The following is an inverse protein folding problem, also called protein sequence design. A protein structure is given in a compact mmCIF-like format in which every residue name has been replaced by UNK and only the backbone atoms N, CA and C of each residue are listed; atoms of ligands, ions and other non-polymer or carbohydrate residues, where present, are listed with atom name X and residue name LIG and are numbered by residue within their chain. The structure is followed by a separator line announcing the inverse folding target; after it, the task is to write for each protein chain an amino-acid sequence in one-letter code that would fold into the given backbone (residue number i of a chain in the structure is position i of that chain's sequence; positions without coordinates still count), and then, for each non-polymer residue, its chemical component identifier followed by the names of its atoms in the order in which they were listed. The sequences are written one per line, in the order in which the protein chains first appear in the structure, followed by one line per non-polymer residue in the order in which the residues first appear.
data_IF_210027148572
#
_entry.id   IF_210027148572
#
_cell.length_a   1.000
_cell.length_b   1.000
_cell.length_c   1.000
_cell.angle_alpha   90.00
_cell.angle_beta   90.00
_cell.angle_gamma   90.00
#
_symmetry.space_group_name_H-M   'P 1'
#
loop_
_entity.id
_entity.type
_entity.pdbx_description
1 polymer ?
#
# COMPACT_ATOMS: atom_id res chain seq x y z
N UNK A 1 26.68 -7.31 22.07
CA UNK A 1 25.84 -6.35 22.28
C UNK A 1 25.85 -5.34 21.24
N UNK A 2 25.03 -5.44 20.19
CA UNK A 2 25.26 -4.59 18.83
C UNK A 2 24.88 -3.38 19.53
N UNK A 3 25.91 -1.70 19.15
CA UNK A 3 25.78 -0.56 19.57
C UNK A 3 24.21 -0.18 18.21
N UNK A 4 22.88 0.05 18.92
CA UNK A 4 22.06 0.42 18.40
C UNK A 4 22.33 1.80 18.02
N UNK A 5 22.19 2.55 16.88
CA UNK A 5 22.30 4.14 17.23
C UNK A 5 21.16 4.99 18.24
N UNK A 6 21.95 5.97 18.54
CA UNK A 6 20.88 6.35 19.53
C UNK A 6 19.78 7.21 19.21
N UNK A 7 20.10 7.24 17.87
CA UNK A 7 18.13 8.40 17.16
C UNK A 7 17.52 6.88 16.54
N UNK A 8 17.24 5.74 16.83
CA UNK A 8 16.51 4.99 15.95
C UNK A 8 14.77 5.44 16.51
N UNK A 9 14.29 5.87 15.79
CA UNK A 9 12.58 5.86 16.07
C UNK A 9 11.56 5.00 16.50
N UNK A 10 10.93 5.68 17.52
CA UNK A 10 10.30 4.26 18.45
C UNK A 10 8.70 5.14 17.48
N UNK A 11 7.57 4.03 17.33
CA UNK A 11 6.51 4.03 17.41
C UNK A 11 5.47 3.14 18.51
N UNK A 12 4.68 3.98 19.20
CA UNK A 12 3.96 3.46 20.21
C UNK A 12 2.23 3.71 19.91
N UNK A 13 1.49 3.04 19.83
CA UNK A 13 0.24 3.21 19.36
C UNK A 13 -1.03 3.73 20.71
N UNK A 14 -0.45 4.94 20.50
CA UNK A 14 -1.01 6.06 21.86
C UNK A 14 -2.24 6.62 21.22
N UNK A 15 -3.03 6.78 19.80
CA UNK A 15 -3.96 7.62 18.94
C UNK A 15 -5.00 6.84 18.72
N UNK A 16 -4.46 5.14 18.72
CA UNK A 16 -5.68 4.63 18.06
C UNK A 16 -5.66 4.45 16.32
N UNK A 17 -4.52 5.18 16.01
CA UNK A 17 -4.70 5.15 14.46
C UNK A 17 -3.32 3.77 13.76
N UNK A 18 -2.96 2.85 13.01
CA UNK A 18 -2.35 2.28 12.65
C UNK A 18 -1.78 2.07 10.78
N UNK A 19 -0.36 1.88 10.69
CA UNK A 19 0.15 1.89 9.26
C UNK A 19 0.34 0.60 9.36
N UNK A 20 -0.43 -0.22 7.96
CA UNK A 20 -0.11 -1.49 7.73
C UNK A 20 0.42 -1.50 6.00
N UNK A 21 1.76 -2.34 6.12
CA UNK A 21 2.16 -2.37 5.21
C UNK A 21 3.18 -3.87 5.25
N UNK A 22 3.81 -4.28 3.60
CA UNK A 22 4.36 -5.45 3.77
C UNK A 22 5.49 -5.10 3.36
N UNK A 23 6.53 -5.72 4.17
CA UNK A 23 8.18 -5.89 4.07
C UNK A 23 8.89 -7.56 3.24
N UNK A 24 9.06 -7.96 2.60
CA UNK A 24 9.67 -8.56 1.49
C UNK A 24 11.08 -8.43 0.77
N UNK A 25 11.61 -8.98 1.03
CA UNK A 25 13.43 -9.08 1.36
C UNK A 25 14.04 -7.50 0.69
N UNK A 26 12.91 -7.07 1.69
CA UNK A 26 13.88 -5.59 1.77
C UNK A 26 14.57 -5.71 3.63
N UNK A 27 15.61 -5.07 3.74
CA UNK A 27 16.28 -4.68 4.99
C UNK A 27 15.89 -2.98 5.38
N UNK A 28 16.01 -2.53 6.61
CA UNK A 28 16.29 -1.30 7.42
C UNK A 28 16.32 -0.43 6.63
N UNK A 29 17.24 -0.69 5.57
CA UNK A 29 17.87 0.75 4.95
C UNK A 29 17.30 1.23 3.85
N UNK A 30 16.27 -0.37 3.05
CA UNK A 30 15.37 -0.26 2.51
C UNK A 30 14.06 0.81 2.84
N UNK A 31 14.03 0.93 3.79
CA UNK A 31 12.91 1.31 4.32
C UNK A 31 12.93 2.51 5.59
N UNK A 32 14.29 3.10 5.44
CA UNK A 32 14.58 4.10 6.72
C UNK A 32 13.87 5.43 5.98
N UNK A 33 13.89 5.71 4.97
CA UNK A 33 13.02 6.80 4.37
C UNK A 33 11.62 6.95 4.85
N UNK A 34 10.96 5.76 4.57
CA UNK A 34 9.55 5.77 5.33
C UNK A 34 9.50 6.15 6.75
N UNK A 35 10.60 4.88 7.10
CA UNK A 35 10.40 5.00 8.70
C UNK A 35 10.79 6.70 9.29
N UNK A 36 11.67 7.19 9.14
CA UNK A 36 12.37 8.49 9.54
C UNK A 36 11.38 9.32 9.20
N UNK A 37 10.92 9.55 8.26
CA UNK A 37 9.86 11.23 7.95
C UNK A 37 8.82 10.59 8.49
N UNK A 38 8.14 9.08 8.70
CA UNK A 38 6.97 9.45 9.41
C UNK A 38 7.01 9.63 10.79
N UNK A 39 8.22 9.12 11.27
CA UNK A 39 8.57 9.64 12.77
C UNK A 39 8.98 10.91 12.90
N UNK A 40 9.54 11.49 12.23
CA UNK A 40 9.56 13.03 11.89
C UNK A 40 8.11 13.85 11.98
N UNK A 41 7.24 13.44 11.82
CA UNK A 41 5.61 13.98 11.55
C UNK A 41 5.25 14.46 13.07
N UNK A 42 5.65 13.48 14.26
CA UNK A 42 4.95 13.36 15.56
C UNK A 42 4.14 12.25 15.72
N UNK A 43 4.35 11.59 13.99
CA UNK A 43 3.07 10.13 14.16
C UNK A 43 3.03 9.31 15.75
N UNK A 44 2.03 9.21 15.97
CA UNK A 44 1.82 9.09 17.41
C UNK A 44 1.11 7.32 17.66
N UNK A 45 0.69 6.95 16.39
CA UNK A 45 -0.03 5.30 16.09
C UNK A 45 1.15 4.48 15.77
N UNK A 46 0.68 3.15 15.98
CA UNK A 46 1.09 2.20 15.87
C UNK A 46 1.67 1.62 14.06
N UNK A 47 2.61 0.87 14.03
CA UNK A 47 3.12 0.67 12.62
C UNK A 47 3.59 -1.07 12.60
N UNK A 48 2.75 -1.68 12.04
CA UNK A 48 2.51 -2.91 11.32
C UNK A 48 3.24 -3.46 10.07
N UNK A 49 3.76 -4.21 10.23
CA UNK A 49 4.33 -4.96 8.73
C UNK A 49 4.49 -6.21 9.04
N UNK A 50 3.76 -7.19 7.76
CA UNK A 50 4.15 -8.53 7.30
C UNK A 50 5.41 -9.08 6.73
N UNK A 51 5.73 -9.40 7.38
CA UNK A 51 7.37 -9.76 6.55
C UNK A 51 7.40 -11.37 5.89
N UNK A 52 8.41 -11.25 5.13
CA UNK A 52 8.93 -12.50 4.36
C UNK A 52 10.22 -11.64 4.14
N UNK A 53 11.28 -13.07 4.24
CA UNK A 53 12.57 -12.92 3.94
C UNK A 53 13.21 -11.82 4.01
N UNK A 54 13.30 -11.22 5.59
CA UNK A 54 14.07 -9.90 6.07
C UNK A 54 15.10 -10.39 6.84
N UNK A 55 16.36 -9.69 7.24
CA UNK A 55 17.24 -10.33 7.78
C UNK A 55 16.98 -10.30 9.31
N UNK A 56 17.87 -11.02 10.15
CA UNK A 56 17.73 -11.08 12.07
C UNK A 56 18.00 -9.76 12.62
N UNK A 57 18.68 -9.13 11.62
CA UNK A 57 19.47 -7.55 11.86
C UNK A 57 18.30 -6.84 11.86
N UNK A 58 17.43 -6.69 10.46
CA UNK A 58 16.51 -5.54 10.60
C UNK A 58 15.28 -5.86 11.34
N UNK A 59 15.15 -7.39 11.46
CA UNK A 59 14.11 -7.59 12.52
C UNK A 59 14.27 -6.93 13.94
N UNK A 60 15.20 -7.17 13.84
CA UNK A 60 15.46 -6.50 15.45
C UNK A 60 15.29 -5.16 15.31
N UNK A 61 16.25 -4.28 15.06
CA UNK A 61 15.93 -2.78 14.32
C UNK A 61 14.88 -2.44 14.72
N UNK A 62 13.56 -3.00 13.72
CA UNK A 62 12.44 -2.88 13.84
C UNK A 62 11.14 -3.15 14.92
N UNK A 63 12.05 -4.13 15.57
CA UNK A 63 11.53 -4.48 17.07
C UNK A 63 11.95 -3.78 17.72
N UNK A 64 12.65 -3.13 17.83
CA UNK A 64 13.73 -2.43 18.81
C UNK A 64 12.57 -0.93 18.34
N UNK A 65 11.89 -0.68 17.09
CA UNK A 65 11.79 0.96 16.88
C UNK A 65 9.94 0.99 17.62
N UNK A 66 9.74 -0.78 17.78
CA UNK A 66 7.99 -0.50 18.18
C UNK A 66 7.58 -1.28 17.80
N UNK A 67 7.65 -1.90 16.26
CA UNK A 67 7.23 -2.10 15.22
C UNK A 67 6.41 -3.12 15.12
N UNK A 68 5.36 -3.57 14.98
CA UNK A 68 4.80 -5.04 15.66
C UNK A 68 5.02 -5.66 14.36
N UNK A 69 5.66 -6.99 14.39
CA UNK A 69 5.92 -7.81 12.65
C UNK A 69 5.17 -8.72 13.05
N UNK A 70 4.59 -9.17 11.78
CA UNK A 70 3.69 -10.40 11.38
C UNK A 70 4.68 -11.46 10.48
N UNK A 71 4.95 -12.48 11.00
CA UNK A 71 5.14 -13.36 9.49
C UNK A 71 4.68 -13.47 8.77
N UNK A 72 4.95 -13.75 7.61
CA UNK A 72 4.20 -14.67 6.73
C UNK A 72 5.36 -15.38 5.58
N UNK A 73 4.88 -16.27 4.99
CA UNK A 73 5.69 -16.93 3.87
C UNK A 73 4.94 -17.01 2.25
N UNK A 74 5.31 -16.43 1.49
CA UNK A 74 5.26 -16.81 0.13
C UNK A 74 5.55 -18.04 -0.59
N UNK A 75 4.88 -19.12 -0.99
CA UNK A 75 5.25 -20.34 -1.22
C UNK A 75 5.93 -20.07 -3.05
N UNK A 76 6.77 -19.64 -2.90
CA UNK A 76 8.03 -19.74 -4.29
C UNK A 76 8.12 -20.94 -4.67
N UNK A 77 8.75 -21.31 -6.15
CA UNK A 77 9.31 -22.46 -6.34
C UNK A 77 10.55 -21.90 -7.33
N UNK A 78 12.00 -22.66 -6.84
CA UNK A 78 12.77 -21.94 -7.81
C UNK A 78 12.93 -23.25 -9.21
N UNK A 79 12.85 -21.87 -10.24
CA UNK A 79 12.83 -22.87 -11.37
C UNK A 79 14.60 -22.98 -12.01
N UNK A 80 14.75 -24.67 -11.81
CA UNK A 80 15.70 -25.25 -12.53
C UNK A 80 16.25 -24.13 -13.84
N UNK A 81 17.51 -24.33 -13.62
CA UNK A 81 18.07 -23.66 -14.69
C UNK A 81 18.21 -22.52 -14.88
N UNK A 82 16.81 -22.11 -14.43
CA UNK A 82 16.78 -20.01 -14.60
C UNK A 82 17.24 -19.42 -13.47
N UNK A 83 17.35 -20.57 -11.98
CA UNK A 83 17.83 -19.49 -10.58
C UNK A 83 16.93 -18.78 -10.20
N UNK A 84 15.78 -18.86 -10.81
CA UNK A 84 14.79 -17.45 -10.33
C UNK A 84 13.47 -18.03 -9.70
N UNK A 85 13.17 -17.55 -8.44
CA UNK A 85 11.80 -17.93 -7.94
C UNK A 85 10.90 -17.51 -8.50
N UNK A 86 9.51 -18.03 -8.64
CA UNK A 86 8.73 -17.81 -8.82
C UNK A 86 7.38 -18.34 -8.13
N UNK A 87 6.45 -17.40 -7.71
CA UNK A 87 5.30 -17.78 -6.92
C UNK A 87 4.60 -19.35 -8.12
N UNK A 88 4.16 -19.87 -6.65
CA UNK A 88 3.93 -21.39 -6.50
C UNK A 88 2.69 -21.39 -7.56
N UNK A 89 1.77 -20.66 -7.55
CA UNK A 89 0.03 -20.82 -7.79
C UNK A 89 0.23 -20.12 -9.57
N UNK A 90 1.64 -19.89 -9.88
CA UNK A 90 1.77 -19.65 -11.32
C UNK A 90 1.53 -21.11 -12.20
N UNK A 91 2.47 -22.17 -11.22
CA UNK A 91 2.68 -23.52 -11.46
C UNK A 91 1.78 -24.20 -11.64
N UNK A 92 0.60 -23.61 -10.81
CA UNK A 92 -0.70 -25.26 -10.96
C UNK A 92 -1.35 -24.59 -12.22
N UNK A 93 -1.58 -26.28 -12.41
CA UNK A 93 -2.57 -26.79 -13.35
C UNK A 93 -3.98 -25.95 -13.27
N UNK A 94 -4.59 -25.80 -14.15
CA UNK A 94 -6.29 -25.44 -14.50
C UNK A 94 -7.28 -26.25 -13.55
N UNK A 95 -7.07 -27.17 -13.05
CA UNK A 95 -7.69 -28.98 -12.51
C UNK A 95 -7.48 -28.63 -11.35
N UNK A 96 -5.88 -27.99 -10.73
CA UNK A 96 -5.60 -27.88 -8.83
C UNK A 96 -6.19 -26.77 -8.55
N UNK A 97 -6.39 -25.56 -9.73
CA UNK A 97 -7.10 -24.31 -9.54
C UNK A 97 -8.67 -24.39 -9.04
N UNK A 98 -9.24 -25.57 -9.95
CA UNK A 98 -10.50 -25.38 -9.47
C UNK A 98 -10.77 -26.29 -8.61
N UNK A 99 -10.03 -27.46 -7.89
CA UNK A 99 -10.19 -28.31 -6.31
C UNK A 99 -10.21 -27.06 -5.09
N UNK A 100 -9.62 -26.04 -5.59
CA UNK A 100 -9.90 -24.68 -4.32
C UNK A 100 -11.35 -25.06 -3.74
N UNK A 101 -12.59 -24.84 -4.46
CA UNK A 101 -13.99 -24.96 -4.07
C UNK A 101 -14.08 -26.00 -3.38
N UNK A 102 -13.30 -27.05 -3.26
CA UNK A 102 -13.62 -27.80 -1.88
C UNK A 102 -13.27 -27.81 -0.61
N UNK A 103 -12.22 -26.37 -0.55
CA UNK A 103 -12.01 -26.39 0.80
C UNK A 103 -13.14 -24.80 1.31
N UNK A 104 -13.30 -25.00 2.63
CA UNK A 104 -13.76 -24.48 3.35
C UNK A 104 -13.19 -22.66 3.28
N UNK A 105 -13.92 -21.69 3.66
CA UNK A 105 -13.70 -20.37 3.50
C UNK A 105 -12.34 -19.68 4.18
N UNK A 106 -12.43 -20.62 5.14
CA UNK A 106 -10.94 -20.00 6.12
C UNK A 106 -9.67 -20.80 5.51
N UNK A 107 -9.61 -22.02 4.77
CA UNK A 107 -8.74 -23.02 4.27
C UNK A 107 -8.62 -22.24 2.71
N UNK A 108 -9.50 -21.48 2.26
CA UNK A 108 -8.92 -20.85 1.30
C UNK A 108 -8.51 -19.37 0.94
N UNK A 109 -8.99 -18.66 2.65
CA UNK A 109 -8.31 -17.16 2.63
C UNK A 109 -6.67 -17.71 2.78
N UNK A 110 -6.54 -18.74 4.03
CA UNK A 110 -4.82 -19.19 4.63
C UNK A 110 -4.28 -19.64 3.09
N UNK A 111 -5.23 -20.52 2.40
CA UNK A 111 -4.18 -20.64 0.95
C UNK A 111 -3.74 -19.42 0.30
N UNK A 112 -4.41 -18.57 0.17
CA UNK A 112 -4.45 -17.51 -0.84
C UNK A 112 -3.40 -16.79 -0.44
N UNK A 113 -3.53 -16.07 0.53
CA UNK A 113 -2.36 -15.31 1.58
C UNK A 113 -0.73 -15.85 1.31
N UNK A 114 -0.53 -17.14 1.18
CA UNK A 114 1.07 -17.60 1.16
C UNK A 114 1.23 -18.25 -0.42
N UNK A 115 -0.35 -18.51 -1.60
CA UNK A 115 0.14 -18.84 -2.72
C UNK A 115 0.17 -17.75 -3.67
N UNK A 116 -0.80 -16.92 -3.40
CA UNK A 116 -0.71 -16.02 -3.96
C UNK A 116 0.33 -14.62 -4.83
N UNK A 117 0.31 -14.19 -5.84
CA UNK A 117 1.49 -13.13 -5.60
C UNK A 117 1.22 -11.99 -4.44
N UNK A 118 2.22 -11.49 -3.94
CA UNK A 118 2.53 -10.98 -2.82
C UNK A 118 1.17 -9.89 -2.64
N UNK A 119 1.44 -8.57 -3.82
CA UNK A 119 0.01 -7.86 -4.02
C UNK A 119 -1.19 -7.86 -4.04
N UNK A 120 -1.67 -9.67 -4.12
CA UNK A 120 -3.03 -10.14 -3.70
C UNK A 120 -2.76 -10.89 -2.24
N UNK A 121 -1.94 -11.49 -1.80
CA UNK A 121 -2.15 -12.01 -0.73
C UNK A 121 -2.18 -10.48 0.48
N UNK A 122 -1.47 -9.45 0.68
CA UNK A 122 -1.83 -8.45 1.44
C UNK A 122 -3.11 -8.32 1.53
N UNK A 123 -4.21 -8.42 0.58
CA UNK A 123 -5.61 -8.33 1.66
C UNK A 123 -5.97 -9.13 2.43
N UNK A 124 -5.61 -10.66 2.34
CA UNK A 124 -6.08 -11.80 3.13
C UNK A 124 -5.21 -11.73 4.20
N UNK A 125 -4.03 -10.65 4.33
CA UNK A 125 -3.11 -11.01 5.46
C UNK A 125 -3.47 -9.81 6.55
N UNK A 126 -3.85 -8.49 5.94
CA UNK A 126 -4.53 -7.67 6.44
C UNK A 126 -6.03 -7.37 6.83
N UNK A 127 -6.93 -8.22 6.28
CA UNK A 127 -8.03 -8.66 6.61
C UNK A 127 -8.11 -9.63 8.11
N UNK A 128 -7.02 -10.69 8.07
CA UNK A 128 -7.21 -11.16 9.43
C UNK A 128 -6.64 -10.84 10.40
N UNK A 129 -5.69 -9.94 10.19
CA UNK A 129 -5.20 -9.53 11.20
C UNK A 129 -6.43 -8.27 11.76
N UNK A 130 -7.52 -7.65 10.86
CA UNK A 130 -8.20 -6.30 11.35
C UNK A 130 -9.25 -7.29 11.78
N UNK A 131 -9.78 -8.66 11.80
CA UNK A 131 -10.49 -8.87 12.51
C UNK A 131 -10.51 -10.12 13.65
N UNK A 132 -9.14 -9.61 14.17
CA UNK A 132 -8.52 -9.87 15.29
C UNK A 132 -8.36 -8.67 16.55
N UNK A 133 -7.53 -7.56 15.92
CA UNK A 133 -7.72 -6.46 15.77
C UNK A 133 -8.21 -5.30 16.14
N UNK A 134 -9.63 -5.06 17.47
CA UNK A 134 -10.53 -4.59 17.43
C UNK A 134 -9.64 -2.99 18.16
N UNK A 135 -8.59 -2.66 18.59
CA UNK A 135 -8.28 -1.62 19.32
C UNK A 135 -7.67 0.03 18.38
N UNK A 136 -7.79 -0.43 17.01
CA UNK A 136 -7.13 1.13 15.83
C UNK A 136 -8.89 1.35 15.38
N UNK A 137 -8.61 2.80 15.63
CA UNK A 137 -10.27 3.69 14.97
C UNK A 137 -9.49 3.83 13.72
N UNK A 138 -8.49 3.86 13.37
CA UNK A 138 -8.14 4.37 11.91
C UNK A 138 -6.78 3.81 11.39
N UNK A 139 -7.04 3.21 10.16
CA UNK A 139 -6.32 2.35 9.37
C UNK A 139 -5.32 3.03 7.99
N UNK A 140 -4.53 2.29 7.95
CA UNK A 140 -3.49 3.56 6.73
C UNK A 140 -2.81 2.09 5.95
N UNK A 141 -3.85 1.21 4.44
CA UNK A 141 -2.56 0.39 4.33
C UNK A 141 -1.87 1.14 3.44
N UNK A 142 -0.31 0.53 2.86
CA UNK A 142 0.35 1.45 2.41
C UNK A 142 1.51 0.78 2.14
N UNK A 143 2.28 0.96 0.87
CA UNK A 143 3.08 0.65 -0.16
C UNK A 143 4.43 1.05 1.35
N UNK A 144 5.84 0.69 1.04
CA UNK A 144 6.81 0.39 2.35
C UNK A 144 8.03 1.20 1.77
N UNK A 145 8.33 1.10 0.04
CA UNK A 145 9.58 1.15 -0.27
C UNK A 145 9.23 2.69 -0.30
N UNK A 146 8.21 3.12 -1.31
CA UNK A 146 8.59 4.14 -1.88
C UNK A 146 7.40 5.23 -1.60
N UNK A 147 7.27 5.42 -0.20
CA UNK A 147 6.55 6.15 0.63
C UNK A 147 7.24 7.01 1.50
N UNK A 148 7.67 8.62 1.31
CA UNK A 148 7.58 9.22 2.72
C UNK A 148 6.32 10.27 2.96
N UNK A 149 6.67 10.68 4.06
CA UNK A 149 5.89 11.76 5.00
C UNK A 149 5.94 13.19 5.71
N UNK A 150 5.23 13.91 4.87
CA UNK A 150 5.86 15.72 5.22
C UNK A 150 4.59 16.24 6.30
N UNK A 151 3.51 15.38 6.68
CA UNK A 151 2.87 15.64 7.95
C UNK A 151 2.53 14.02 8.44
N UNK A 152 1.92 14.03 9.74
CA UNK A 152 0.96 13.20 10.43
C UNK A 152 -0.08 12.51 9.39
N UNK A 153 -0.03 11.37 8.23
CA UNK A 153 -0.54 10.98 7.38
C UNK A 153 -2.43 10.73 8.09
N UNK A 154 -2.60 11.13 9.13
CA UNK A 154 -3.94 11.47 9.78
C UNK A 154 -4.27 12.52 9.91
N UNK A 155 -3.41 13.35 10.15
CA UNK A 155 -3.61 15.07 10.25
C UNK A 155 -4.96 15.25 9.08
N UNK A 156 -5.73 14.28 9.08
CA UNK A 156 -7.13 15.33 8.03
C UNK A 156 -8.89 14.23 9.08
N UNK A 157 -9.35 14.59 8.26
CA UNK A 157 -10.99 13.93 9.08
C UNK A 157 -11.02 12.72 8.01
N UNK A 158 -11.00 11.59 8.70
CA UNK A 158 -11.83 10.44 8.72
C UNK A 158 -12.68 10.41 9.43
N UNK A 159 -13.68 10.09 9.07
CA UNK A 159 -15.11 9.71 9.62
C UNK A 159 -15.41 8.15 9.45
N UNK A 160 -16.39 7.34 9.21
CA UNK A 160 -16.95 6.18 8.67
C UNK A 160 -16.19 5.72 7.27
N UNK A 161 -15.53 6.72 6.60
CA UNK A 161 -15.05 6.65 4.93
C UNK A 161 -14.15 5.50 5.02
N UNK A 162 -13.67 5.46 3.42
CA UNK A 162 -12.58 4.97 2.90
C UNK A 162 -12.30 5.91 1.86
N UNK A 163 -11.03 6.44 2.17
CA UNK A 163 -10.56 7.38 1.35
C UNK A 163 -9.49 6.39 0.37
N UNK A 164 -9.63 7.09 -0.95
CA UNK A 164 -8.88 6.40 -2.51
C UNK A 164 -8.18 7.48 -2.62
N UNK A 165 -6.98 7.26 -3.25
CA UNK A 165 -6.40 8.48 -3.55
C UNK A 165 -5.93 8.26 -4.81
N UNK A 166 -6.15 9.42 -6.17
CA UNK A 166 -6.33 9.48 -7.82
C UNK A 166 -4.73 9.83 -7.95
N UNK A 167 -4.39 9.14 -9.15
CA UNK A 167 -3.16 9.32 -9.68
C UNK A 167 -3.13 10.69 -10.50
N UNK A 168 -2.35 10.86 -11.77
CA UNK A 168 -2.57 12.37 -12.37
C UNK A 168 -3.74 12.17 -13.49
N UNK A 169 -4.89 13.02 -12.81
CA UNK A 169 -5.77 13.35 -14.07
C UNK A 169 -5.78 13.03 -14.87
N UNK A 170 -4.96 13.46 -16.02
CA UNK A 170 -4.60 13.31 -17.44
C UNK A 170 -4.32 11.45 -17.97
N UNK A 171 -4.44 10.50 -16.81
CA UNK A 171 -4.28 9.09 -17.00
C UNK A 171 -5.50 8.61 -16.53
N UNK A 172 -6.20 7.70 -17.87
CA UNK A 172 -7.26 7.05 -17.83
C UNK A 172 -7.27 5.46 -17.72
N UNK A 173 -7.77 5.13 -16.34
CA UNK A 173 -7.44 3.31 -16.69
C UNK A 173 -7.78 2.51 -18.27
N UNK A 174 -8.39 3.38 -19.03
CA UNK A 174 -8.17 2.59 -20.24
C UNK A 174 -7.20 3.39 -21.26
N UNK A 175 -6.41 4.51 -20.88
CA UNK A 175 -5.48 5.01 -21.57
C UNK A 175 -3.77 4.73 -21.21
N UNK A 176 -4.01 3.64 -19.74
CA UNK A 176 -2.72 3.31 -19.18
C UNK A 176 -2.90 1.82 -19.53
N UNK A 177 -1.88 1.20 -20.51
CA UNK A 177 -1.99 -0.25 -20.84
C UNK A 177 -2.05 -1.62 -19.79
N UNK A 178 -1.38 -0.76 -18.49
CA UNK A 178 -1.10 -1.88 -17.45
C UNK A 178 -2.40 -2.33 -16.80
N UNK A 179 -3.25 -0.96 -16.35
CA UNK A 179 -4.26 -0.81 -15.72
C UNK A 179 -5.38 -1.78 -16.52
N UNK A 180 -5.54 -0.88 -18.00
CA UNK A 180 -6.56 -1.79 -18.82
C UNK A 180 -6.82 -3.13 -19.52
N UNK A 181 -5.04 -3.51 -19.25
CA UNK A 181 -4.42 -5.12 -19.28
C UNK A 181 -5.36 -6.21 -18.29
N UNK A 182 -5.44 -4.93 -16.60
CA UNK A 182 -5.92 -5.98 -15.49
C UNK A 182 -7.68 -6.13 -15.17
N UNK A 183 -7.89 -5.28 -16.00
CA UNK A 183 -9.05 -4.90 -15.96
C UNK A 183 -9.85 -5.61 -17.04
N UNK A 184 -9.08 -5.75 -18.13
CA UNK A 184 -9.90 -6.72 -19.19
C UNK A 184 -9.57 -8.11 -19.27
N UNK A 185 -8.73 -8.52 -18.24
CA UNK A 185 -8.23 -10.10 -17.83
C UNK A 185 -9.14 -10.64 -17.11
N UNK A 186 -9.47 -9.87 -15.82
CA UNK A 186 -10.25 -9.93 -14.78
C UNK A 186 -11.42 -9.68 -14.87
N UNK A 187 -12.38 -8.86 -15.43
CA UNK A 187 -13.64 -8.25 -15.64
C UNK A 187 -13.98 -8.43 -17.02
N UNK A 188 -13.28 -8.08 -18.00
CA UNK A 188 -13.81 -8.26 -19.81
C UNK A 188 -13.88 -7.27 -20.05
N UNK A 189 -14.13 -6.49 -21.86
CA UNK A 189 -13.79 -5.54 -22.34
C UNK A 189 -15.11 -4.86 -21.91
N UNK A 190 -16.11 -5.64 -21.58
CA UNK A 190 -17.62 -4.25 -21.32
C UNK A 190 -17.24 -3.83 -20.03
N UNK A 191 -16.46 -4.32 -18.81
CA UNK A 191 -16.07 -3.66 -17.77
C UNK A 191 -15.13 -2.72 -17.97
N UNK A 192 -14.09 -2.82 -18.83
CA UNK A 192 -13.26 -1.95 -19.37
C UNK A 192 -14.33 -0.95 -20.01
N UNK A 193 -14.99 -0.89 -20.98
CA UNK A 193 -15.18 0.24 -21.54
C UNK A 193 -16.26 1.21 -20.51
N UNK A 194 -16.77 0.09 -19.86
CA UNK A 194 -17.84 1.46 -18.62
C UNK A 194 -16.95 2.13 -17.53
N UNK A 195 -16.06 1.91 -17.35
CA UNK A 195 -15.12 2.03 -15.75
C UNK A 195 -13.65 2.80 -16.89
N UNK A 196 -13.38 2.72 -17.81
CA UNK A 196 -11.85 3.03 -18.39
C UNK A 196 -11.50 4.72 -18.73
N UNK A 197 -12.91 5.39 -18.83
CA UNK A 197 -12.34 6.45 -18.71
C UNK A 197 -12.05 7.58 -17.44
N UNK A 198 -12.44 6.85 -16.26
CA UNK A 198 -12.22 7.12 -15.25
C UNK A 198 -9.98 7.60 -14.80
N UNK A 199 -10.16 8.27 -13.98
CA UNK A 199 -8.93 8.65 -13.68
C UNK A 199 -8.51 7.17 -13.15
N UNK A 200 -6.71 6.46 -12.96
CA UNK A 200 -6.84 5.64 -12.00
C UNK A 200 -6.91 5.93 -10.77
N UNK A 201 -7.04 5.54 -9.60
CA UNK A 201 -7.07 4.94 -8.59
C UNK A 201 -5.61 4.65 -7.84
N UNK A 202 -4.93 4.72 -7.17
CA UNK A 202 -3.44 3.86 -6.78
C UNK A 202 -4.31 3.24 -5.65
N UNK A 203 -3.83 1.59 -5.70
CA UNK A 203 -4.27 0.83 -4.39
C UNK A 203 -2.47 1.04 -3.37
N UNK A 204 -1.89 1.67 -3.51
CA UNK A 204 -0.46 1.53 -3.05
C UNK A 204 -0.77 2.49 -1.19
N UNK A 205 -1.68 3.17 -1.51
CA UNK A 205 -2.29 3.57 -0.84
C UNK A 205 -3.87 3.70 -0.61
N UNK A 206 -4.20 3.35 1.00
CA UNK A 206 -5.82 3.03 1.19
C UNK A 206 -5.93 3.19 2.95
N UNK A 207 -6.76 4.50 2.95
CA UNK A 207 -7.33 4.84 4.07
C UNK A 207 -8.23 4.86 4.46
N UNK A 208 -8.91 4.68 5.97
CA UNK A 208 -10.04 4.84 6.30
C UNK A 208 -10.08 4.63 7.76
N UNK A 209 -11.98 4.00 8.17
CA UNK A 209 -12.01 3.58 9.49
C UNK A 209 -11.26 2.26 9.13
N UNK A 210 -11.14 1.46 11.05
CA UNK A 210 -10.53 0.34 11.04
C UNK A 210 -11.80 -0.55 10.27
N UNK A 211 -13.44 -0.24 10.22
CA UNK A 211 -14.63 -0.99 9.71
C UNK A 211 -14.52 -0.70 7.97
N UNK A 212 -13.98 0.57 8.28
CA UNK A 212 -14.10 0.63 6.15
C UNK A 212 -13.06 -0.17 5.59
N UNK A 213 -11.54 -0.48 6.04
CA UNK A 213 -10.59 -0.76 5.73
C UNK A 213 -11.16 -2.63 5.38
N UNK A 214 -11.56 -2.83 6.91
CA UNK A 214 -11.71 -4.49 7.10
C UNK A 214 -12.79 -4.88 5.96
N UNK A 215 -14.08 -3.71 5.94
CA UNK A 215 -14.80 -4.05 4.34
C UNK A 215 -14.15 -3.86 3.32
N UNK A 216 -13.18 -2.79 2.57
CA UNK A 216 -12.64 -3.37 1.36
C UNK A 216 -11.54 -4.32 1.50
N UNK A 217 -10.98 -4.36 2.27
CA UNK A 217 -9.50 -6.02 2.51
C UNK A 217 -10.49 -7.10 2.05
N UNK A 218 -12.01 -7.20 2.97
CA UNK A 218 -12.38 -8.40 2.65
C UNK A 218 -13.35 -8.32 0.99
N UNK A 219 -13.39 -7.46 0.49
CA UNK A 219 -13.77 -7.07 -0.20
C UNK A 219 -13.09 -7.74 -1.23
N UNK A 220 -11.70 -6.68 -1.34
CA UNK A 220 -10.69 -7.53 -2.16
C UNK A 220 -10.39 -8.96 -2.25
N UNK A 221 -10.26 -9.72 -1.21
CA UNK A 221 -10.48 -11.09 -1.25
C UNK A 221 -11.45 -11.61 -1.66
N UNK A 222 -13.01 -11.35 -1.77
CA UNK A 222 -14.02 -11.82 -2.07
C UNK A 222 -14.00 -12.17 -3.17
N UNK A 223 -13.33 -11.02 -4.26
CA UNK A 223 -13.06 -10.59 -5.75
C UNK A 223 -11.93 -11.77 -6.15
N UNK A 224 -10.99 -11.42 -5.68
CA UNK A 224 -9.36 -12.18 -5.79
C UNK A 224 -9.83 -13.92 -5.53
N UNK A 225 -11.24 -14.09 -4.91
CA UNK A 225 -11.36 -15.70 -4.94
C UNK A 225 -12.65 -16.34 -5.68
N UNK A 226 -12.77 -14.86 -6.79
CA UNK A 226 -14.26 -15.48 -7.73
C UNK A 226 -13.12 -16.16 -8.81
N UNK A 227 -13.84 -17.12 -9.79
CA UNK A 227 -12.88 -18.03 -10.89
C UNK A 227 -12.07 -17.39 -11.54
N UNK A 228 -12.27 -16.51 -12.11
CA UNK A 228 -12.04 -15.94 -13.52
C UNK A 228 -11.16 -15.03 -12.42
N UNK A 229 -10.82 -14.50 -11.60
CA UNK A 229 -9.84 -14.10 -10.99
C UNK A 229 -9.19 -14.42 -10.41
N UNK A 230 -9.47 -15.61 -9.95
CA UNK A 230 -8.37 -16.37 -9.22
C UNK A 230 -7.31 -17.49 -10.13
N UNK A 231 -7.90 -17.37 -11.37
CA UNK A 231 -7.18 -18.17 -12.15
C UNK A 231 -5.95 -17.10 -12.39
N UNK A 232 -5.89 -15.85 -12.60
CA UNK A 232 -4.96 -15.06 -12.90
C UNK A 232 -4.29 -14.54 -11.52
N UNK A 233 -4.35 -14.66 -10.86
CA UNK A 233 -3.86 -14.42 -9.23
C UNK A 233 -2.02 -14.53 -8.86
N UNK A 234 -1.58 -14.88 -9.90
CA UNK A 234 -0.27 -14.68 -10.07
C UNK A 234 0.43 -13.26 -10.35
N UNK A 235 -0.47 -12.93 -11.28
CA UNK A 235 0.09 -11.87 -12.25
C UNK A 235 0.03 -10.57 -11.22
N UNK A 236 1.09 -9.80 -11.50
CA UNK A 236 1.56 -8.45 -10.76
C UNK A 236 0.81 -7.41 -10.79
N UNK A 237 0.72 -6.91 -9.87
CA UNK A 237 -0.28 -5.37 -10.04
C UNK A 237 -1.73 -5.86 -10.30
N UNK A 238 -1.98 -7.29 -10.04
CA UNK A 238 -3.79 -7.40 -10.26
C UNK A 238 -4.78 -7.00 -9.52
N UNK A 239 -4.57 -7.11 -8.29
CA UNK A 239 -4.85 -5.80 -6.82
C UNK A 239 -5.38 -4.41 -7.66
N UNK A 240 -4.42 -3.82 -7.90
CA UNK A 240 -4.26 -2.18 -8.83
C UNK A 240 -5.32 -2.22 -9.48
N UNK A 241 -5.98 -3.53 -10.55
CA UNK A 241 -6.98 -3.85 -11.26
C UNK A 241 -8.41 -3.75 -10.45
N UNK A 242 -8.36 -4.69 -9.59
CA UNK A 242 -9.66 -5.09 -8.81
C UNK A 242 -9.34 -3.62 -7.77
N UNK A 243 -8.75 -3.13 -7.25
CA UNK A 243 -9.12 -1.79 -6.40
C UNK A 243 -9.70 -0.71 -7.66
N UNK A 244 -9.35 -0.79 -7.99
CA UNK A 244 -9.93 0.38 -9.61
C UNK A 244 -11.67 0.06 -10.18
N UNK A 245 -11.90 -1.80 -10.03
CA UNK A 245 -13.11 -2.53 -10.63
C UNK A 245 -13.86 -2.08 -8.82
N UNK A 246 -13.39 -2.56 -8.12
CA UNK A 246 -14.55 -2.19 -6.82
C UNK A 246 -14.66 -0.73 -6.79
N UNK A 247 -13.85 0.17 -6.65
CA UNK A 247 -14.69 2.03 -6.32
C UNK A 247 -14.71 2.47 -7.40
N UNK A 248 -14.88 1.80 -9.22
CA UNK A 248 -15.58 2.47 -9.80
C UNK A 248 -16.93 1.87 -9.77
N UNK A 249 -16.88 0.75 -9.58
CA UNK A 249 -18.09 -0.35 -9.31
C UNK A 249 -19.26 0.25 -8.34
N UNK A 250 -18.60 1.00 -8.01
CA UNK A 250 -19.42 1.94 -6.14
C UNK A 250 -19.91 0.61 -5.27
N UNK A 251 -18.52 -0.01 -5.05
CA UNK A 251 -19.17 -1.00 -4.11
C UNK A 251 -18.83 -0.73 -2.50
N UNK A 252 -18.74 0.18 -2.41
CA UNK A 252 -18.35 0.81 -1.08
C UNK A 252 -20.03 2.35 -0.77
N UNK A 253 -20.52 2.44 -1.53
CA UNK A 253 -21.21 3.03 -1.45
C UNK A 253 -20.57 4.48 -1.47
N UNK A 254 -21.96 5.40 -0.35
CA UNK A 254 -21.54 6.35 0.12
C UNK A 254 -20.45 7.14 0.65
N UNK A 255 -19.88 6.16 1.71
CA UNK A 255 -18.50 5.76 2.93
C UNK A 255 -17.67 6.07 1.92
N UNK A 256 -17.68 5.96 0.04
CA UNK A 256 -16.09 6.07 -0.69
C UNK A 256 -16.00 7.68 -0.93
N UNK A 257 -14.71 8.00 -0.38
CA UNK A 257 -14.19 8.94 -0.36
C UNK A 257 -12.99 9.42 -2.08
N UNK A 258 -13.08 9.48 -2.95
CA UNK A 258 -11.77 9.66 -3.46
C UNK A 258 -11.37 11.12 -3.84
N UNK A 259 -10.01 11.23 -3.29
CA UNK A 259 -9.25 12.59 -3.54
C UNK A 259 -8.47 12.57 -4.56
N UNK A 260 -8.70 14.05 -5.36
CA UNK A 260 -8.19 13.78 -6.50
C UNK A 260 -6.13 14.39 -6.05
N UNK A 261 -5.88 14.25 -6.95
CA UNK A 261 -4.11 14.16 -6.89
C UNK A 261 -3.66 15.28 -6.79
N UNK A 262 -3.00 15.67 -5.65
CA UNK A 262 -2.54 17.05 -5.50
C UNK A 262 -3.72 18.30 -4.97
N UNK A 263 -5.05 17.19 -4.47
CA UNK A 263 -5.91 18.14 -3.90
C UNK A 263 -6.20 17.43 -2.57
N UNK A 264 -5.26 16.68 -2.12
CA UNK A 264 -5.92 16.00 -0.71
C UNK A 264 -4.33 15.28 -0.60
N UNK A 265 -4.57 14.33 1.22
CA UNK A 265 -3.38 14.05 2.05
C UNK A 265 -2.66 13.33 0.97
N UNK A 266 -2.39 13.12 0.34
CA UNK A 266 -1.77 11.85 -0.30
C UNK A 266 -1.21 12.52 -1.93
N UNK A 267 -0.16 12.47 -2.58
CA UNK A 267 0.12 12.58 -3.83
C UNK A 267 0.87 11.36 -4.21
N UNK A 268 0.63 10.80 -5.24
CA UNK A 268 1.10 9.92 -6.24
C UNK A 268 1.57 10.46 -7.41
N UNK A 269 2.96 10.16 -7.11
CA UNK A 269 3.87 10.80 -8.04
C UNK A 269 4.01 9.89 -9.38
N UNK A 270 3.72 8.84 -9.33
CA UNK A 270 4.09 7.79 -10.56
C UNK A 270 4.01 7.65 -12.06
N UNK A 271 2.88 8.74 -12.10
CA UNK A 271 2.40 9.27 -13.49
C UNK A 271 2.50 10.97 -13.76
N UNK A 272 2.94 11.25 -13.24
CA UNK A 272 3.07 12.78 -13.22
C UNK A 272 4.45 13.26 -13.71
N UNK A 273 4.21 14.09 -14.17
CA UNK A 273 5.27 15.06 -15.05
C UNK A 273 5.82 16.22 -13.90
N UNK A 274 6.72 15.64 -13.94
CA UNK A 274 8.09 16.56 -12.68
C UNK A 274 7.90 18.20 -12.91
N UNK A 275 7.61 19.06 -14.16
CA UNK A 275 7.20 20.46 -14.30
C UNK A 275 5.77 20.70 -13.64
N UNK A 276 4.83 19.86 -13.05
CA UNK A 276 3.89 20.20 -12.24
C UNK A 276 3.86 20.28 -11.09
N UNK A 277 5.34 19.78 -10.42
CA UNK A 277 5.32 19.69 -8.87
C UNK A 277 5.58 21.26 -8.73
N UNK A 278 5.06 21.51 -7.14
CA UNK A 278 5.08 22.38 -6.62
C UNK A 278 5.47 22.42 -5.09
N UNK A 279 6.68 23.15 -4.61
CA UNK A 279 7.50 23.25 -3.62
C UNK A 279 7.49 24.17 -3.22
N UNK A 280 7.39 24.09 -1.31
CA UNK A 280 7.34 25.24 -0.95
C UNK A 280 8.75 26.12 -1.05
N UNK A 281 8.74 27.61 -1.07
CA UNK A 281 10.15 27.87 -1.15
C UNK A 281 11.06 27.66 -0.07
N UNK A 282 10.68 27.56 0.85
CA UNK A 282 12.19 27.92 2.10
C UNK A 282 12.33 26.21 2.43
N UNK A 283 11.40 25.19 2.70
CA UNK A 283 11.55 24.14 2.91
C UNK A 283 11.69 22.82 1.79
N UNK A 284 11.21 23.06 0.68
CA UNK A 284 11.12 22.32 -0.67
C UNK A 284 10.61 20.90 -0.33
N UNK A 285 9.41 21.22 0.73
CA UNK A 285 8.15 19.85 0.88
C UNK A 285 7.30 20.36 -0.35
N UNK A 286 6.46 19.41 -0.92
CA UNK A 286 5.46 19.24 -1.64
C UNK A 286 4.45 19.97 -1.57
N UNK A 287 3.55 20.72 -2.25
CA UNK A 287 2.71 21.51 -2.37
C UNK A 287 1.52 20.74 -3.23
N UNK A 288 0.32 21.02 -2.47
CA UNK A 288 -1.12 20.79 -3.37
C UNK A 288 -1.25 22.24 -4.05
N UNK A 289 -1.84 22.21 -5.22
CA UNK A 289 -2.52 22.77 -5.89
C UNK A 289 -2.84 24.34 -5.15
N UNK A 290 -3.65 24.43 -4.13
CA UNK A 290 -3.89 25.61 -3.07
C UNK A 290 -2.88 25.89 -2.37
N UNK A 291 -1.58 25.11 -2.44
CA UNK A 291 -0.61 25.58 -1.27
C UNK A 291 -0.44 25.30 -0.33
N UNK A 292 -1.45 23.98 0.12
CA UNK A 292 -1.36 23.34 1.74
C UNK A 292 -0.44 22.11 1.24
N UNK A 293 0.86 21.70 2.41
CA UNK A 293 1.51 20.62 2.56
C UNK A 293 0.69 19.43 2.53
N UNK A 294 1.45 18.53 1.19
CA UNK A 294 0.73 17.35 0.97
C UNK A 294 1.10 16.24 2.10
N UNK A 295 0.24 15.94 3.29
CA UNK A 295 1.19 14.62 4.40
C UNK A 295 1.67 13.73 3.85
N UNK A 296 1.36 13.19 2.45
CA UNK A 296 2.23 11.94 2.29
C UNK A 296 2.35 11.64 0.38
N UNK A 297 3.77 11.21 0.22
CA UNK A 297 4.19 11.61 -0.84
C UNK A 297 4.40 9.62 -1.51
N UNK A 298 3.90 9.45 -2.19
CA UNK A 298 3.67 7.75 -2.76
C UNK A 298 4.65 8.01 -4.02
N UNK A 299 5.50 6.94 -4.80
CA UNK A 299 5.56 6.68 -5.51
C UNK A 299 7.21 8.00 -6.63
N UNK A 300 7.48 8.26 -4.75
CA UNK A 300 8.92 9.74 -5.25
C UNK A 300 9.86 8.69 -6.16
N UNK A 301 10.27 7.72 -6.18
CA UNK A 301 11.37 6.83 -6.49
C UNK A 301 11.45 6.95 -8.30
N UNK A 302 10.16 6.75 -8.72
CA UNK A 302 9.67 7.42 -9.93
C UNK A 302 11.01 8.89 -10.15
N UNK A 303 10.89 9.60 -9.47
CA UNK A 303 11.84 11.17 -9.96
C UNK A 303 12.88 10.91 -9.80
N UNK A 304 14.12 10.55 -10.36
CA UNK A 304 15.42 10.16 -9.80
C UNK A 304 15.88 11.14 -8.52
N UNK A 305 15.54 12.55 -9.39
CA UNK A 305 16.51 13.68 -8.71
C UNK A 305 15.68 13.77 -7.01
N UNK A 306 14.46 12.87 -6.93
CA UNK A 306 13.25 12.97 -5.80
C UNK A 306 13.95 12.15 -4.87
N UNK A 307 14.93 11.22 -5.11
CA UNK A 307 14.86 9.56 -4.69
C UNK A 307 15.54 10.31 -3.33
N UNK A 308 16.65 10.81 -3.36
CA UNK A 308 17.45 11.10 -2.17
C UNK A 308 17.52 12.26 -1.58
N UNK A 309 16.95 13.37 -2.40
CA UNK A 309 16.21 14.49 -1.80
C UNK A 309 15.64 14.89 -0.96
N UNK A 310 14.60 14.25 -1.50
CA UNK A 310 13.49 14.51 -0.84
C UNK A 310 12.86 13.78 0.36
N UNK A 311 13.68 12.90 1.04
CA UNK A 311 13.33 12.58 2.51
C UNK A 311 14.44 13.13 3.43
N UNK A 312 15.53 13.86 2.54
CA UNK A 312 16.60 14.50 3.38
C UNK A 312 15.83 15.84 3.69
N UNK A 313 15.17 16.79 2.65
CA UNK A 313 14.63 18.01 2.54
C UNK A 313 13.36 17.75 3.81
N UNK A 314 12.46 17.03 3.94
CA UNK A 314 11.48 16.50 4.84
C UNK A 314 11.96 16.76 6.44
N UNK A 315 13.35 15.51 6.69
CA UNK A 315 13.42 15.79 7.85
C UNK A 315 14.05 16.66 8.26
N UNK A 316 15.14 17.62 7.45
CA UNK A 316 15.54 19.37 7.57
C UNK A 316 14.28 19.91 8.16
N UNK A 317 13.03 19.85 6.87
CA UNK A 317 12.30 20.81 7.32
C UNK A 317 11.10 20.34 8.84
N UNK A 318 11.06 19.08 9.04
CA UNK A 318 10.81 18.80 10.35
C UNK A 318 11.30 19.30 11.77
N UNK A 319 12.30 18.95 11.38
CA UNK A 319 13.39 19.19 12.77
C UNK A 319 13.50 20.80 12.96
N UNK A 320 13.22 21.49 12.38
CA UNK A 320 12.78 23.09 12.43
C UNK A 320 11.33 23.51 13.05
N UNK A 321 10.79 22.48 12.74
CA UNK A 321 9.35 22.52 12.93
C UNK A 321 9.47 22.40 14.64
N UNK A 322 10.21 21.58 15.02
CA UNK A 322 9.87 20.90 16.41
C UNK A 322 10.73 21.76 16.87
N UNK A 323 11.91 22.43 16.88
CA UNK A 323 12.72 23.49 17.74
C UNK A 323 11.71 25.04 18.23
N UNK A 324 10.15 24.94 18.02
CA UNK A 324 9.42 26.28 18.00
C UNK A 324 8.28 25.46 19.10
#
# INVERSE_FOLDING_TARGET
MSNLPNDVPTFQNENGSIIMGIVRSLEYDDLKPFLATLHSTGYAGGVTFFCDDISSNTRTIFSSMGIYLRDFKEVRVTIPFLGKKVNAYRLLSPIQKINFYVLSKEAQNTFASKAFHIHQSRHFLYTAFLEKESTFSKVMLSDTRDVVFQRDPFDFVINDDLCCFLEDPKTTIAGEKHNAGWIRRAFGEDILNHIGNNTISCAGITMGSASSILEYTSEMCRILLTPKVRAIAGITGLDQGIHNYSIRMNLFGDRLHLYENMRGPVMTMGLMNKDSLRQHPNHGLLLNEDGTICHTIHQYDRHPDLLHTLPQKILQANHHISTF
#
